data_IF_275954149343
#
_entry.id   IF_275954149343
#
_cell.length_a   1.000
_cell.length_b   1.000
_cell.length_c   1.000
_cell.angle_alpha   90.00
_cell.angle_beta   90.00
_cell.angle_gamma   90.00
#
_symmetry.space_group_name_H-M   'P 1'
#
loop_
_entity.id
_entity.type
_entity.pdbx_description
1 polymer ?
#
# COMPACT_ATOMS: atom_id res chain seq x y z
N UNK A 1 8.64 -8.88 -13.30
CA UNK A 1 7.88 -9.85 -14.24
C UNK A 1 8.29 -9.49 -15.56
N UNK A 2 8.83 -10.00 -16.66
CA UNK A 2 8.72 -9.66 -18.08
C UNK A 2 7.34 -9.22 -18.67
N UNK A 3 6.88 -8.03 -18.57
CA UNK A 3 5.72 -7.98 -18.96
C UNK A 3 5.45 -7.91 -20.98
N UNK A 4 4.95 -8.60 -21.67
CA UNK A 4 5.20 -8.39 -22.95
C UNK A 4 4.63 -6.78 -23.30
N UNK A 5 5.61 -5.80 -24.13
CA UNK A 5 5.36 -4.84 -24.51
C UNK A 5 3.87 -4.79 -25.34
N UNK A 6 3.69 -6.16 -26.18
CA UNK A 6 2.78 -5.91 -26.85
C UNK A 6 1.07 -5.19 -26.20
N UNK A 7 0.74 -4.31 -26.87
CA UNK A 7 -1.08 -3.94 -26.60
C UNK A 7 -1.67 -4.97 -26.68
N UNK A 8 -2.40 -5.39 -25.65
CA UNK A 8 -3.58 -5.91 -25.78
C UNK A 8 -5.15 -5.06 -26.47
N UNK A 9 -6.16 -6.25 -26.61
CA UNK A 9 -7.10 -5.29 -27.03
C UNK A 9 -8.09 -4.42 -25.23
N UNK A 10 -8.18 -3.14 -25.98
CA UNK A 10 -9.06 -2.72 -24.42
C UNK A 10 -10.23 -3.48 -23.83
N UNK A 11 -10.83 -4.22 -24.50
CA UNK A 11 -11.68 -5.06 -24.26
C UNK A 11 -11.34 -6.01 -22.81
N UNK A 12 -10.76 -6.70 -23.27
CA UNK A 12 -9.44 -7.68 -22.85
C UNK A 12 -9.10 -7.36 -21.44
N UNK A 13 -8.19 -6.40 -22.11
CA UNK A 13 -7.75 -4.95 -20.77
C UNK A 13 -8.49 -5.27 -19.77
N UNK A 14 -9.45 -4.29 -20.27
CA UNK A 14 -10.99 -4.37 -18.75
C UNK A 14 -11.33 -5.47 -17.89
N UNK A 15 -11.46 -6.56 -18.93
CA UNK A 15 -11.93 -8.05 -18.54
C UNK A 15 -10.96 -8.54 -17.29
N UNK A 16 -9.79 -8.56 -17.81
CA UNK A 16 -8.75 -8.95 -17.26
C UNK A 16 -8.50 -8.61 -15.53
N UNK A 17 -8.37 -6.89 -15.85
CA UNK A 17 -8.19 -5.82 -14.62
C UNK A 17 -9.34 -6.08 -13.62
N UNK A 18 -10.33 -6.29 -14.43
CA UNK A 18 -11.95 -6.46 -13.45
C UNK A 18 -11.87 -7.96 -12.85
N UNK A 19 -11.22 -9.00 -13.65
CA UNK A 19 -10.97 -10.37 -12.38
C UNK A 19 -10.11 -9.77 -11.55
N UNK A 20 -9.00 -9.41 -11.71
CA UNK A 20 -8.09 -9.17 -10.66
C UNK A 20 -8.67 -8.35 -9.64
N UNK A 21 -9.57 -6.94 -9.87
CA UNK A 21 -10.10 -6.33 -9.13
C UNK A 21 -11.18 -6.99 -8.09
N UNK A 22 -11.78 -7.76 -8.69
CA UNK A 22 -12.70 -8.85 -7.41
C UNK A 22 -11.71 -10.12 -6.83
N UNK A 23 -11.22 -10.36 -7.63
CA UNK A 23 -10.72 -11.45 -6.52
C UNK A 23 -9.59 -11.27 -5.50
N UNK A 24 -9.06 -9.92 -5.23
CA UNK A 24 -8.30 -8.91 -4.68
C UNK A 24 -9.33 -8.56 -3.67
N UNK A 25 -10.85 -7.93 -4.01
CA UNK A 25 -11.72 -7.41 -3.07
C UNK A 25 -12.49 -8.81 -2.63
N UNK A 26 -12.72 -9.84 -2.91
CA UNK A 26 -13.42 -11.05 -2.29
C UNK A 26 -12.54 -11.26 -1.30
N UNK A 27 -11.18 -11.35 -1.07
CA UNK A 27 -10.23 -12.15 -0.04
C UNK A 27 -10.17 -10.67 1.04
N UNK A 28 -10.98 -11.79 2.32
CA UNK A 28 -11.19 -10.75 3.37
C UNK A 28 -10.51 -11.09 4.64
N UNK A 29 -9.41 -11.75 4.36
CA UNK A 29 -9.04 -12.60 5.78
C UNK A 29 -7.06 -12.03 5.36
N UNK A 30 -6.66 -11.94 5.91
CA UNK A 30 -5.11 -11.09 6.02
C UNK A 30 -4.50 -12.30 5.45
N UNK A 31 -4.47 -13.53 6.49
CA UNK A 31 -3.95 -14.64 6.01
C UNK A 31 -3.92 -15.19 4.93
N UNK A 32 -4.90 -14.92 4.12
CA UNK A 32 -5.60 -15.11 2.50
C UNK A 32 -5.03 -14.27 2.13
N UNK A 33 -4.85 -12.55 2.15
CA UNK A 33 -4.34 -11.78 1.15
C UNK A 33 -2.75 -11.98 1.38
N UNK A 34 -2.29 -12.31 2.11
CA UNK A 34 -0.68 -12.51 2.24
C UNK A 34 -0.37 -13.81 1.36
N UNK A 35 -0.99 -15.30 1.22
CA UNK A 35 -0.79 -15.89 0.58
C UNK A 35 -1.07 -15.67 -1.18
N UNK A 36 -2.29 -14.76 -1.33
CA UNK A 36 -2.65 -14.68 -2.65
C UNK A 36 -1.49 -13.72 -3.16
N UNK A 37 -0.89 -12.85 -2.43
CA UNK A 37 -0.02 -11.26 -2.86
C UNK A 37 1.44 -12.68 -2.79
N UNK A 38 1.85 -12.89 -2.43
CA UNK A 38 2.69 -14.28 -2.46
C UNK A 38 2.81 -15.00 -3.81
N UNK A 39 1.69 -15.55 -4.06
CA UNK A 39 1.50 -16.06 -4.90
C UNK A 39 1.46 -15.64 -6.42
N UNK A 40 0.71 -14.33 -6.62
CA UNK A 40 0.58 -12.89 -7.51
C UNK A 40 2.21 -12.39 -7.89
N UNK A 41 2.82 -12.25 -6.66
CA UNK A 41 3.82 -11.22 -7.31
C UNK A 41 5.27 -11.95 -7.02
N UNK A 42 6.03 -11.54 -7.53
CA UNK A 42 7.43 -11.72 -6.66
C UNK A 42 8.04 -11.28 -5.34
N UNK A 43 8.73 -11.57 -5.25
CA UNK A 43 9.32 -10.65 -3.89
C UNK A 43 9.94 -9.25 -4.00
N UNK A 44 10.43 -9.21 -4.70
CA UNK A 44 10.99 -7.78 -5.45
C UNK A 44 9.54 -6.49 -5.51
N UNK A 45 8.40 -7.16 -6.49
CA UNK A 45 7.02 -6.13 -6.41
C UNK A 45 6.46 -6.48 -5.26
N UNK A 46 6.17 -6.91 -4.76
CA UNK A 46 5.64 -7.16 -3.44
C UNK A 46 6.29 -5.85 -2.22
N UNK A 47 7.92 -6.41 -1.87
CA UNK A 47 8.55 -5.22 -1.29
C UNK A 47 8.87 -3.86 -1.91
N UNK A 48 8.44 -3.25 -3.19
CA UNK A 48 8.04 -2.20 -3.60
C UNK A 48 6.93 -1.87 -3.34
N UNK A 49 5.78 -2.43 -3.51
CA UNK A 49 4.39 -1.74 -3.36
C UNK A 49 4.42 -1.27 -1.84
N UNK A 50 5.15 -2.58 -1.03
CA UNK A 50 5.32 -1.95 0.31
C UNK A 50 5.91 -1.08 0.31
N UNK A 51 7.20 -0.59 -0.03
CA UNK A 51 7.56 0.52 0.07
C UNK A 51 6.72 1.45 -0.34
N UNK A 52 6.20 1.66 -0.92
CA UNK A 52 5.38 2.87 -1.69
C UNK A 52 4.49 3.66 -0.73
N UNK A 53 3.63 2.10 0.04
CA UNK A 53 2.85 2.77 1.05
C UNK A 53 3.35 3.17 2.33
N UNK A 54 5.00 2.65 3.13
CA UNK A 54 5.39 2.80 3.74
C UNK A 54 6.05 4.66 3.43
N UNK A 55 6.29 4.44 2.17
CA UNK A 55 6.82 5.87 1.86
C UNK A 55 5.64 7.16 2.34
N UNK A 56 4.62 7.04 1.97
CA UNK A 56 3.33 7.99 2.20
C UNK A 56 3.13 8.19 3.74
N UNK A 57 3.49 6.88 4.13
CA UNK A 57 2.45 6.88 5.61
C UNK A 57 3.81 7.73 5.99
N UNK A 58 5.23 7.38 5.75
CA UNK A 58 6.50 8.16 6.70
C UNK A 58 6.68 9.70 6.35
N UNK A 59 5.99 10.10 5.31
CA UNK A 59 5.68 11.78 4.14
C UNK A 59 4.49 11.94 5.33
N UNK A 60 3.57 11.42 5.48
CA UNK A 60 2.32 11.76 6.31
C UNK A 60 2.76 12.34 7.58
N UNK A 61 3.80 11.45 8.17
CA UNK A 61 4.45 11.40 9.46
C UNK A 61 5.44 12.19 9.57
N UNK A 62 6.04 13.12 8.72
CA UNK A 62 6.43 14.63 8.84
C UNK A 62 8.09 14.03 8.66
N UNK A 63 8.33 12.48 8.74
CA UNK A 63 10.09 12.18 8.41
C UNK A 63 10.55 12.80 6.91
N UNK A 64 12.24 13.05 7.69
CA UNK A 64 12.67 13.99 6.39
C UNK A 64 12.93 12.79 5.35
N UNK A 65 13.15 13.44 3.73
CA UNK A 65 13.72 12.93 2.83
C UNK A 65 15.03 11.68 3.16
N UNK A 66 15.65 12.45 3.98
CA UNK A 66 16.94 11.45 4.03
C UNK A 66 16.77 10.21 5.35
N UNK A 67 15.92 10.48 5.97
CA UNK A 67 15.20 9.77 6.94
C UNK A 67 14.62 8.34 6.18
N UNK A 68 14.01 8.99 5.23
CA UNK A 68 12.95 7.76 4.68
C UNK A 68 13.48 6.92 3.93
N UNK A 69 14.86 7.30 3.00
CA UNK A 69 15.80 6.69 2.15
C UNK A 69 16.40 6.01 2.91
N UNK A 70 17.04 6.11 4.49
CA UNK A 70 18.02 5.58 5.06
C UNK A 70 17.04 4.13 5.53
N UNK A 71 16.11 4.24 5.60
CA UNK A 71 14.82 2.95 6.44
C UNK A 71 14.07 2.29 5.41
N UNK A 72 14.08 2.39 4.37
CA UNK A 72 13.76 2.27 2.86
C UNK A 72 14.60 1.69 2.29
N UNK A 73 15.31 2.18 2.17
CA UNK A 73 16.64 1.78 0.65
C UNK A 73 15.81 2.45 -0.32
N UNK A 74 15.41 3.61 -0.18
CA UNK A 74 14.85 4.42 -1.50
C UNK A 74 15.55 4.92 -2.40
N UNK A 75 15.36 5.73 -3.78
CA UNK A 75 16.15 7.16 -3.35
C UNK A 75 15.41 8.09 -3.17
N UNK A 76 15.94 9.27 -4.01
CA UNK A 76 15.13 10.62 -3.25
C UNK A 76 14.36 10.69 -4.05
N UNK A 77 14.60 10.49 -5.51
CA UNK A 77 13.66 10.42 -6.46
C UNK A 77 12.12 9.70 -6.79
N UNK A 78 12.75 8.62 -6.34
CA UNK A 78 11.63 7.91 -5.71
C UNK A 78 10.45 8.32 -4.56
N UNK A 79 10.99 8.95 -3.59
CA UNK A 79 10.10 9.62 -2.34
C UNK A 79 10.06 10.41 -3.25
N UNK A 80 10.19 11.39 -3.87
CA UNK A 80 9.52 12.51 -4.65
C UNK A 80 8.67 12.54 -5.84
N UNK A 81 8.43 11.71 -6.41
CA UNK A 81 7.39 10.72 -6.90
C UNK A 81 6.36 10.50 -6.42
N UNK A 82 6.43 9.70 -5.14
CA UNK A 82 5.51 9.11 -4.43
C UNK A 82 4.60 10.34 -3.49
N UNK A 83 5.68 11.59 -3.22
CA UNK A 83 4.99 12.82 -2.59
C UNK A 83 4.03 13.64 -3.92
N UNK A 84 4.75 13.53 -4.97
CA UNK A 84 3.21 14.01 -6.09
C UNK A 84 2.10 13.39 -5.88
N UNK A 85 2.76 11.59 -5.96
CA UNK A 85 1.39 11.08 -6.52
C UNK A 85 0.11 11.14 -5.61
N UNK A 86 0.68 11.47 -3.86
CA UNK A 86 -0.15 11.40 -2.79
C UNK A 86 -0.98 12.71 -2.89
N UNK A 87 -0.59 13.70 -3.77
CA UNK A 87 -1.47 15.24 -4.22
C UNK A 87 -1.90 15.20 -4.99
N UNK A 88 -2.28 13.87 -6.26
CA UNK A 88 -2.98 13.60 -7.49
C UNK A 88 -3.70 12.28 -7.31
N UNK A 89 -3.22 11.36 -7.27
CA UNK A 89 -3.84 10.06 -6.97
C UNK A 89 -4.39 9.72 -6.15
N UNK A 90 -6.25 9.04 -6.34
CA UNK A 90 -7.08 9.23 -5.38
C UNK A 90 -6.31 7.99 -4.70
N UNK A 91 -5.61 6.31 -5.07
CA UNK A 91 -5.31 5.67 -4.21
C UNK A 91 -4.49 6.07 -3.50
N UNK A 92 -3.52 6.63 -3.43
CA UNK A 92 -2.82 7.09 -1.78
C UNK A 92 -3.70 7.82 -0.71
N UNK A 93 -4.67 8.55 -1.13
CA UNK A 93 -5.82 9.03 -0.10
C UNK A 93 -6.43 7.75 0.52
N UNK A 94 -6.91 7.05 -0.71
CA UNK A 94 -7.64 5.86 0.16
C UNK A 94 -6.83 4.92 1.30
N UNK A 95 -5.11 4.95 0.87
CA UNK A 95 -4.20 3.99 1.82
C UNK A 95 -3.98 4.65 3.08
N UNK A 96 -4.23 6.15 2.83
CA UNK A 96 -3.64 6.85 4.16
C UNK A 96 -4.70 6.94 5.44
N UNK A 97 -5.93 7.21 4.56
CA UNK A 97 -7.03 6.67 5.20
C UNK A 97 -7.36 5.28 5.99
N UNK A 98 -7.07 4.47 5.50
CA UNK A 98 -6.73 3.17 6.28
C UNK A 98 -5.91 3.29 6.97
N UNK A 99 -4.87 3.63 6.81
CA UNK A 99 -3.97 3.49 7.88
C UNK A 99 -4.30 4.70 9.29
N UNK A 100 -4.61 5.58 8.73
CA UNK A 100 -4.99 6.19 10.20
C UNK A 100 -6.26 5.71 10.92
N UNK A 101 -7.08 5.16 9.94
CA UNK A 101 -8.60 4.19 10.77
C UNK A 101 -7.82 3.38 11.73
N UNK A 102 -6.80 2.29 11.07
CA UNK A 102 -6.30 1.56 12.13
C UNK A 102 -5.14 1.96 13.39
N UNK A 103 -4.29 2.76 13.30
CA UNK A 103 -3.95 3.55 14.51
C UNK A 103 -5.12 4.74 15.36
N UNK A 104 -6.55 4.95 14.71
CA UNK A 104 -7.33 5.45 15.56
C UNK A 104 -7.51 3.70 16.81
N UNK A 105 -8.20 3.00 15.78
CA UNK A 105 -8.71 1.57 16.54
C UNK A 105 -7.85 1.31 17.20
N UNK A 106 -6.21 0.90 16.92
CA UNK A 106 -5.26 0.94 18.35
C UNK A 106 -5.04 1.65 19.44
N UNK A 107 -5.49 3.07 19.06
CA UNK A 107 -4.99 4.18 20.18
C UNK A 107 -6.48 4.18 21.17
N UNK A 108 -7.64 3.63 20.64
CA UNK A 108 -8.72 3.42 21.24
C UNK A 108 -8.93 2.20 22.08
N UNK A 109 -8.80 1.37 21.60
CA UNK A 109 -8.28 0.01 21.88
C UNK A 109 -7.41 0.11 23.24
N UNK A 110 -6.37 0.80 22.91
CA UNK A 110 -5.17 1.49 24.61
C UNK A 110 -6.09 1.71 25.86
N UNK A 111 -7.46 3.07 25.25
CA UNK A 111 -7.77 4.19 26.49
C UNK A 111 -8.86 3.05 26.76
N UNK A 112 -9.19 2.39 26.46
CA UNK A 112 -10.50 1.13 26.94
C UNK A 112 -9.85 0.03 28.10
N UNK A 113 -8.92 -0.47 27.45
CA UNK A 113 -7.95 -0.93 28.77
C UNK A 113 -7.49 -0.23 29.43
N UNK A 114 -7.10 0.90 29.51
CA UNK A 114 -6.62 1.66 30.94
C UNK A 114 -7.75 2.16 31.18
N UNK A 115 -8.95 2.35 30.81
CA UNK A 115 -10.06 2.80 31.57
C UNK A 115 -10.89 1.82 32.20
N UNK A 116 -10.63 0.52 31.63
CA UNK A 116 -11.53 -0.47 32.22
C UNK A 116 -10.75 -2.10 32.56
N UNK A 117 -9.55 -1.31 32.59
CA UNK A 117 -8.53 -2.39 33.14
C UNK A 117 -7.93 -2.27 35.03
N UNK A 118 -8.91 -1.77 35.26
CA UNK A 118 -8.75 -1.62 36.84
C UNK A 118 -9.56 -2.72 37.47
#
# INVERSE_FOLDING_TARGET
>A
MRVSLQKINPKVEKEVLSLLYQVVSDTRKTDEIEKLLKGLLSEAELLSIAKRIAVAKYLKEGLSYTEIKKRLKVSSATVSQIQSQMQGEPGFQIVLEKIEMEQWAEKWEKKIKDIFGK
#
